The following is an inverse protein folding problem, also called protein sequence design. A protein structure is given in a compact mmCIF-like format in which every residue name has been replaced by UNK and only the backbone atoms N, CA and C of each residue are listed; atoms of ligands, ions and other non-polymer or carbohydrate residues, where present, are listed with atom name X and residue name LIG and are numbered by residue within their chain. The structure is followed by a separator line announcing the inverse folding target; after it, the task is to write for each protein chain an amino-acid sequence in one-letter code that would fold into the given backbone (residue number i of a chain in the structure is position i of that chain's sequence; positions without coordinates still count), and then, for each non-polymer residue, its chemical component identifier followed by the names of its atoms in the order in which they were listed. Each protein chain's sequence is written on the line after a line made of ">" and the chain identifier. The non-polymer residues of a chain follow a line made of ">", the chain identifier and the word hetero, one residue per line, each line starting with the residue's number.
data_IF_569351725029
#
_entry.id   IF_569351725029
#
_cell.length_a   1.000
_cell.length_b   1.000
_cell.length_c   1.000
_cell.angle_alpha   90.00
_cell.angle_beta   90.00
_cell.angle_gamma   90.00
#
_symmetry.space_group_name_H-M   'P 1'
#
loop_
_entity.id
_entity.type
_entity.pdbx_description
1 polymer ?
#
# COMPACT_ATOMS: atom_id res chain seq x y z
N UNK A 1 6.97 -4.51 38.26
CA UNK A 1 6.97 -4.31 37.01
C UNK A 1 6.26 -5.55 35.68
N UNK A 2 5.64 -6.48 36.71
CA UNK A 2 5.17 -7.58 36.16
C UNK A 2 3.69 -8.02 35.90
N UNK A 3 2.80 -6.87 35.80
CA UNK A 3 1.30 -7.53 35.91
C UNK A 3 0.94 -6.80 34.60
N UNK A 4 1.57 -6.04 33.73
CA UNK A 4 1.10 -5.34 32.07
C UNK A 4 0.98 -6.50 30.84
N UNK A 5 1.72 -7.78 31.57
CA UNK A 5 1.90 -8.93 30.20
C UNK A 5 0.68 -8.88 30.11
N UNK A 6 -0.42 -10.15 30.82
CA UNK A 6 -1.43 -10.39 29.82
C UNK A 6 -2.61 -9.46 29.06
N UNK A 7 -2.69 -8.21 29.47
CA UNK A 7 -3.26 -6.73 28.61
C UNK A 7 -2.45 -6.88 27.53
N UNK A 8 -0.61 -6.87 27.35
CA UNK A 8 -0.48 -6.84 25.77
C UNK A 8 -0.94 -8.16 25.27
N UNK A 9 -0.30 -9.14 25.81
CA UNK A 9 -0.92 -10.34 24.83
C UNK A 9 -2.20 -10.57 24.41
N UNK A 10 -3.26 -9.68 24.86
CA UNK A 10 -4.76 -9.62 24.68
C UNK A 10 -5.01 -8.86 23.11
N UNK A 11 -4.01 -7.77 23.26
CA UNK A 11 -3.91 -6.95 22.39
C UNK A 11 -3.26 -7.39 20.88
N UNK A 12 -2.58 -7.79 21.44
CA UNK A 12 -1.57 -9.15 20.21
C UNK A 12 -2.22 -10.51 19.68
N UNK A 13 -2.83 -10.98 20.27
CA UNK A 13 -4.11 -12.04 19.67
C UNK A 13 -4.50 -11.59 18.40
N UNK A 14 -4.32 -12.81 17.51
CA UNK A 14 -4.56 -12.98 15.98
C UNK A 14 -5.73 -12.55 15.62
N UNK A 15 -7.00 -13.52 16.31
CA UNK A 15 -7.65 -13.28 16.14
C UNK A 15 -9.11 -12.19 16.31
N UNK A 16 -8.43 -11.32 17.28
CA UNK A 16 -8.37 -9.89 17.82
C UNK A 16 -8.48 -9.06 16.70
N UNK A 17 -7.04 -9.20 16.18
CA UNK A 17 -6.35 -8.43 15.10
C UNK A 17 -6.84 -8.49 14.25
N UNK A 18 -7.31 -9.52 13.63
CA UNK A 18 -7.87 -10.17 12.43
C UNK A 18 -9.66 -9.35 12.29
N UNK A 19 -10.20 -9.29 13.37
CA UNK A 19 -11.29 -9.07 13.40
C UNK A 19 -11.39 -7.11 13.34
N UNK A 20 -10.49 -6.80 13.80
CA UNK A 20 -10.34 -5.24 13.71
C UNK A 20 -9.95 -4.57 12.29
N UNK A 21 -8.90 -5.75 11.83
CA UNK A 21 -8.74 -5.87 10.23
C UNK A 21 -9.75 -5.47 9.26
N UNK A 22 -10.96 -7.05 9.45
CA UNK A 22 -12.13 -6.82 8.78
C UNK A 22 -12.92 -5.62 9.16
N UNK A 23 -13.32 -5.25 10.24
CA UNK A 23 -14.06 -4.16 10.63
C UNK A 23 -13.40 -2.92 9.76
N UNK A 24 -12.18 -2.74 10.18
CA UNK A 24 -11.55 -1.28 9.65
C UNK A 24 -12.27 -1.59 7.81
N UNK A 25 -12.10 -2.86 7.09
CA UNK A 25 -11.86 -2.83 6.30
C UNK A 25 -13.56 -2.46 5.71
N UNK A 26 -14.29 -2.99 6.34
CA UNK A 26 -15.98 -2.44 6.08
C UNK A 26 -16.19 -0.97 6.52
N UNK A 27 -15.73 -0.33 7.17
CA UNK A 27 -15.51 0.58 7.53
C UNK A 27 -15.64 1.73 6.24
N UNK A 28 -14.28 1.11 5.64
CA UNK A 28 -13.33 1.56 4.57
C UNK A 28 -14.32 1.31 3.35
N UNK A 29 -14.79 0.55 3.14
CA UNK A 29 -15.74 0.35 2.18
C UNK A 29 -17.07 1.03 1.93
N UNK A 30 -17.65 0.82 3.11
CA UNK A 30 -18.73 1.42 2.87
C UNK A 30 -18.60 3.17 3.08
N UNK A 31 -17.58 3.69 3.33
CA UNK A 31 -17.27 5.21 3.12
C UNK A 31 -17.07 5.56 2.01
N UNK A 32 -16.78 4.42 0.91
CA UNK A 32 -16.34 4.53 -0.40
C UNK A 32 -17.80 5.01 -1.56
N UNK A 33 -18.89 4.83 -0.76
CA UNK A 33 -20.48 5.19 -1.39
C UNK A 33 -20.86 6.65 -1.06
N UNK A 34 -20.83 7.20 -2.51
CA UNK A 34 -21.49 8.57 -2.22
C UNK A 34 -23.00 8.75 -1.46
N UNK A 35 -23.32 7.54 -1.57
CA UNK A 35 -24.31 7.88 -0.61
C UNK A 35 -24.59 7.78 0.91
N UNK A 36 -23.41 7.42 1.24
CA UNK A 36 -22.78 7.24 2.47
C UNK A 36 -22.53 8.32 3.39
N UNK A 37 -22.05 9.54 2.37
CA UNK A 37 -21.88 10.64 2.75
C UNK A 37 -21.69 11.57 3.90
N UNK A 38 -23.33 11.08 4.43
CA UNK A 38 -24.18 11.92 5.67
C UNK A 38 -23.02 11.25 7.04
N UNK A 39 -22.56 9.55 7.48
CA UNK A 39 -22.00 9.01 7.81
C UNK A 39 -20.73 9.23 7.70
N UNK A 40 -20.21 10.33 6.88
CA UNK A 40 -18.36 10.36 6.89
C UNK A 40 -17.89 10.48 8.25
N UNK A 41 -18.27 11.51 9.15
CA UNK A 41 -17.93 12.00 10.31
C UNK A 41 -17.91 10.54 11.37
N UNK A 42 -18.64 9.54 11.35
CA UNK A 42 -18.59 8.91 12.21
C UNK A 42 -17.65 7.80 11.74
N UNK A 43 -17.42 7.21 10.23
CA UNK A 43 -16.93 6.80 10.05
C UNK A 43 -15.34 6.63 9.78
N UNK A 44 -15.35 8.37 9.95
CA UNK A 44 -13.81 8.66 10.01
C UNK A 44 -13.17 8.52 11.44
N UNK A 45 -14.45 8.36 12.10
CA UNK A 45 -13.90 7.75 13.70
C UNK A 45 -13.59 6.44 14.35
N UNK A 46 -14.69 6.09 13.57
CA UNK A 46 -14.02 4.57 13.34
C UNK A 46 -12.84 3.78 12.71
N UNK A 47 -12.69 4.67 11.53
CA UNK A 47 -11.50 4.32 10.82
C UNK A 47 -10.17 4.61 11.78
N UNK A 48 -10.14 5.76 12.39
CA UNK A 48 -9.48 6.37 12.94
C UNK A 48 -9.34 5.84 14.83
N UNK A 49 -10.16 5.22 15.01
CA UNK A 49 -10.18 4.40 16.49
C UNK A 49 -8.95 2.76 16.11
N UNK A 50 -9.75 2.49 14.59
CA UNK A 50 -8.89 1.13 14.02
C UNK A 50 -7.40 1.20 13.87
N UNK A 51 -7.22 2.55 13.43
CA UNK A 51 -5.44 3.06 13.45
C UNK A 51 -4.66 3.25 14.45
N UNK A 52 -5.83 3.80 16.00
CA UNK A 52 -5.30 3.68 16.77
C UNK A 52 -4.79 2.39 17.47
N UNK A 53 -5.37 1.88 17.52
CA UNK A 53 -5.40 -0.15 17.94
C UNK A 53 -4.19 -0.60 17.24
N UNK A 54 -3.92 -0.21 15.82
CA UNK A 54 -3.53 -0.58 15.07
C UNK A 54 -1.66 -0.66 15.40
N UNK A 55 -1.66 1.11 16.29
CA UNK A 55 -0.05 1.47 16.45
C UNK A 55 -0.40 0.91 17.84
N UNK A 56 -1.23 0.78 18.75
CA UNK A 56 -1.13 0.37 20.06
C UNK A 56 -0.15 -1.40 19.99
N UNK A 57 -1.17 -1.81 18.94
CA UNK A 57 -0.92 -3.08 18.41
C UNK A 57 0.79 -3.44 18.39
N UNK A 58 1.18 -2.44 17.32
CA UNK A 58 2.75 -2.08 16.76
C UNK A 58 3.29 -2.41 18.27
N UNK A 59 3.24 -1.43 19.44
CA UNK A 59 4.10 -1.00 20.41
C UNK A 59 3.99 -2.05 21.53
N UNK A 60 2.42 -2.36 21.62
CA UNK A 60 2.88 -4.10 22.40
C UNK A 60 3.83 -5.19 21.69
N UNK A 61 3.80 -5.60 20.51
CA UNK A 61 4.87 -6.57 19.70
C UNK A 61 6.08 -6.14 20.06
N UNK A 62 6.40 -4.61 20.12
CA UNK A 62 8.05 -4.50 20.31
C UNK A 62 8.38 -4.56 21.47
N UNK A 63 7.05 -4.09 22.83
CA UNK A 63 7.51 -4.68 23.94
C UNK A 63 7.55 -6.24 24.33
N UNK A 64 6.74 -7.07 23.63
CA UNK A 64 6.82 -8.35 24.05
C UNK A 64 8.16 -8.99 23.53
N UNK A 65 8.69 -8.41 22.27
CA UNK A 65 9.46 -9.53 21.56
C UNK A 65 11.10 -8.79 21.12
N UNK A 66 10.92 -7.46 22.09
CA UNK A 66 12.04 -6.25 21.62
C UNK A 66 12.47 -6.32 19.85
N UNK A 67 12.84 -5.06 20.13
CA UNK A 67 13.26 -4.31 19.08
C UNK A 67 13.90 -5.54 17.94
N UNK A 68 14.86 -6.23 18.25
CA UNK A 68 15.58 -7.14 17.14
C UNK A 68 14.57 -8.05 16.95
N UNK A 69 13.80 -8.50 17.55
CA UNK A 69 12.87 -10.20 17.08
C UNK A 69 11.90 -9.03 16.83
N UNK A 70 11.36 -8.07 17.11
CA UNK A 70 10.39 -7.85 15.60
C UNK A 70 10.84 -7.89 14.88
N UNK A 71 12.32 -6.59 14.26
CA UNK A 71 12.46 -5.93 12.71
C UNK A 71 12.87 -7.72 11.57
N UNK A 72 13.28 -8.63 12.59
CA UNK A 72 13.29 -10.45 11.78
C UNK A 72 12.34 -10.40 11.01
N UNK A 73 11.04 -10.23 11.73
CA UNK A 73 10.25 -11.22 10.77
C UNK A 73 9.28 -10.06 10.01
N UNK A 74 9.42 -10.45 8.12
CA UNK A 74 8.88 -9.79 7.39
C UNK A 74 7.56 -8.80 7.57
N UNK A 75 6.41 -9.90 8.25
CA UNK A 75 5.70 -8.99 8.18
C UNK A 75 5.11 -8.48 9.17
N UNK A 76 5.92 -8.00 10.48
CA UNK A 76 5.97 -7.04 10.72
C UNK A 76 6.89 -6.13 10.77
N UNK A 77 7.36 -6.21 9.99
CA UNK A 77 8.24 -4.70 8.84
C UNK A 77 7.23 -4.18 8.47
N UNK A 78 6.11 -4.71 7.33
CA UNK A 78 5.36 -4.13 7.13
C UNK A 78 4.80 -4.14 7.47
N UNK A 79 3.75 -4.19 8.51
CA UNK A 79 3.22 -3.60 9.68
C UNK A 79 3.30 -2.38 10.21
N UNK A 80 4.82 -2.26 10.09
CA UNK A 80 5.22 -0.62 10.66
C UNK A 80 4.98 0.05 9.52
N UNK A 81 5.20 0.02 8.12
CA UNK A 81 5.68 0.63 7.48
C UNK A 81 4.00 1.21 7.17
N UNK A 82 2.96 0.27 7.16
CA UNK A 82 1.83 0.59 7.19
C UNK A 82 1.33 1.78 8.22
N UNK A 83 1.64 1.21 9.50
CA UNK A 83 1.51 2.23 11.03
C UNK A 83 2.13 3.39 10.11
N UNK A 84 3.61 3.61 10.16
CA UNK A 84 3.81 4.90 9.73
C UNK A 84 3.53 5.70 8.56
N UNK A 85 2.82 4.80 7.36
CA UNK A 85 2.80 5.87 6.27
C UNK A 85 0.98 6.36 6.95
N UNK A 86 0.38 5.90 7.69
CA UNK A 86 -0.81 6.08 8.45
C UNK A 86 -0.50 7.51 9.75
N UNK A 87 0.39 7.39 9.72
CA UNK A 87 0.95 8.15 10.92
C UNK A 87 0.08 9.75 10.34
N UNK A 88 0.48 10.55 9.62
CA UNK A 88 -0.22 11.83 9.11
C UNK A 88 -1.50 11.96 9.35
N UNK A 89 -2.81 10.81 9.41
CA UNK A 89 -3.96 10.65 9.85
C UNK A 89 -4.26 10.92 11.36
N UNK A 90 -2.90 10.22 12.19
CA UNK A 90 -3.16 10.24 13.33
C UNK A 90 -2.69 11.90 13.83
N UNK A 91 -2.28 12.67 12.86
CA UNK A 91 -1.53 13.71 13.35
C UNK A 91 -2.41 14.95 12.97
N UNK A 92 -3.13 15.04 11.86
CA UNK A 92 -3.96 15.90 11.47
C UNK A 92 -5.12 16.33 12.51
N UNK A 93 -5.86 15.98 13.29
CA UNK A 93 -6.74 16.28 14.23
C UNK A 93 -5.88 17.65 14.95
N UNK A 94 -4.94 17.35 15.14
CA UNK A 94 -3.57 17.85 16.14
C UNK A 94 -2.72 19.29 15.20
N UNK A 95 -2.49 19.12 14.47
CA UNK A 95 -1.96 20.30 12.97
C UNK A 95 -2.15 20.30 11.62
N UNK A 96 -2.53 21.75 11.37
CA UNK A 96 -3.23 22.21 10.11
C UNK A 96 -1.81 22.02 9.16
N UNK A 97 -1.75 20.67 8.67
CA UNK A 97 -0.35 20.72 7.95
C UNK A 97 -0.47 19.81 6.74
N UNK A 98 -1.80 21.50 5.86
CA UNK A 98 -1.98 21.27 4.41
C UNK A 98 -1.35 21.51 3.44
N UNK A 99 -0.45 21.88 3.85
CA UNK A 99 -0.02 23.00 2.03
C UNK A 99 1.34 22.01 1.93
N UNK A 100 1.82 20.85 2.63
CA UNK A 100 2.87 20.08 1.94
C UNK A 100 2.64 18.91 1.32
N UNK A 101 3.33 19.17 -0.29
CA UNK A 101 3.00 17.99 -0.87
C UNK A 101 3.43 16.32 -0.09
N UNK A 102 4.46 16.65 0.68
CA UNK A 102 4.40 15.11 1.34
C UNK A 102 2.86 14.47 2.09
N UNK A 103 2.53 15.46 2.28
CA UNK A 103 1.03 15.27 3.18
C UNK A 103 0.01 14.48 2.05
N UNK A 104 0.18 15.44 1.27
CA UNK A 104 -0.75 14.26 -0.12
C UNK A 104 -0.30 13.18 -0.48
N UNK A 105 1.08 12.83 -0.77
CA UNK A 105 1.64 11.40 -0.67
C UNK A 105 1.10 10.59 0.20
N UNK A 106 1.37 10.85 1.32
CA UNK A 106 0.39 10.07 2.74
C UNK A 106 -0.85 10.03 2.73
N UNK A 107 -1.29 11.12 2.59
CA UNK A 107 -3.01 10.48 2.33
C UNK A 107 -3.04 10.13 1.10
N UNK A 108 -2.71 9.40 -0.04
CA UNK A 108 -2.76 8.67 -1.49
C UNK A 108 -2.55 7.10 -0.50
N UNK A 109 -1.30 7.10 -0.09
CA UNK A 109 -0.72 6.19 0.75
C UNK A 109 -1.34 5.40 1.98
N UNK A 110 -2.56 5.91 2.63
CA UNK A 110 -3.70 5.67 3.36
C UNK A 110 -4.61 4.72 2.41
N UNK A 111 -4.71 4.04 1.41
CA UNK A 111 -4.99 3.49 0.24
C UNK A 111 -3.72 1.70 0.73
N UNK A 112 -2.92 2.08 1.11
CA UNK A 112 -2.19 1.10 1.30
C UNK A 112 -2.37 -0.12 2.97
N UNK A 113 -3.07 0.75 3.35
CA UNK A 113 -3.64 -0.02 4.90
C UNK A 113 -4.73 -0.85 4.56
N UNK A 114 -5.66 -1.12 3.13
CA UNK A 114 -6.16 -2.46 2.24
C UNK A 114 -5.39 -3.59 2.61
N UNK A 115 -3.75 -3.12 2.29
CA UNK A 115 -2.97 -4.27 1.96
C UNK A 115 -2.60 -4.69 3.93
N UNK A 116 -3.13 -4.36 4.62
CA UNK A 116 -3.40 -5.00 6.25
C UNK A 116 -3.93 -6.38 5.94
N UNK A 117 -4.95 -6.78 5.02
CA UNK A 117 -5.23 -7.81 4.61
C UNK A 117 -4.97 -8.51 4.28
N UNK A 118 -3.26 -8.61 3.86
CA UNK A 118 -2.55 -9.43 3.56
C UNK A 118 -2.16 -9.90 5.07
N UNK A 119 -2.17 -9.50 5.81
CA UNK A 119 -1.95 -10.43 7.44
C UNK A 119 -2.75 -11.70 7.48
N UNK A 120 -4.14 -11.24 6.67
CA UNK A 120 -4.87 -12.63 6.75
C UNK A 120 -4.39 -14.24 6.01
N UNK A 121 -3.16 -13.87 5.21
CA UNK A 121 -2.88 -15.30 4.32
C UNK A 121 -2.00 -15.77 4.90
N UNK A 122 -2.59 -16.92 5.88
CA UNK A 122 -1.38 -17.96 6.22
C UNK A 122 -0.39 -18.35 5.64
N UNK A 123 1.04 -18.03 6.23
CA UNK A 123 2.32 -18.32 5.36
C UNK A 123 2.35 -17.22 4.99
N UNK A 124 2.37 -15.57 4.64
CA UNK A 124 2.54 -14.51 3.91
C UNK A 124 4.01 -14.48 4.03
N UNK A 125 4.62 -14.71 4.64
CA UNK A 125 6.39 -14.57 4.50
C UNK A 125 6.59 -16.02 3.35
N UNK A 126 6.10 -17.45 3.32
CA UNK A 126 5.93 -17.71 1.87
C UNK A 126 5.63 -17.38 0.50
N UNK A 127 4.68 -16.72 1.00
CA UNK A 127 3.88 -16.29 -0.59
C UNK A 127 5.11 -14.80 -1.06
N UNK A 128 5.57 -14.15 0.02
CA UNK A 128 6.30 -13.11 0.20
C UNK A 128 7.96 -13.28 -1.05
N UNK A 129 8.43 -14.51 -0.11
CA UNK A 129 9.72 -15.23 -0.51
C UNK A 129 8.96 -15.87 -2.40
N UNK A 130 7.93 -16.28 -2.67
CA UNK A 130 8.00 -16.75 -4.19
C UNK A 130 7.47 -16.04 -4.92
N UNK A 131 6.69 -15.00 -4.74
CA UNK A 131 6.83 -13.57 -5.37
C UNK A 131 8.43 -12.67 -5.45
N UNK A 132 8.95 -12.62 -4.71
CA UNK A 132 9.98 -12.30 -5.13
C UNK A 132 11.35 -13.27 -5.66
N UNK A 133 11.15 -14.43 -5.78
CA UNK A 133 11.63 -15.79 -6.67
C UNK A 133 11.50 -15.41 -8.06
N UNK A 134 10.23 -15.21 -7.52
CA UNK A 134 9.30 -14.89 -9.47
C UNK A 134 10.03 -14.04 -10.33
N UNK A 135 10.08 -12.95 -9.14
CA UNK A 135 10.28 -11.51 -9.71
C UNK A 135 12.02 -11.15 -10.29
N UNK A 136 12.71 -12.06 -9.14
CA UNK A 136 13.91 -12.41 -9.22
C UNK A 136 14.42 -12.78 -10.98
N UNK A 137 13.66 -14.27 -11.10
CA UNK A 137 13.79 -14.99 -11.90
C UNK A 137 13.40 -14.41 -13.56
N UNK A 138 12.72 -13.57 -13.34
CA UNK A 138 11.58 -13.04 -14.65
C UNK A 138 12.84 -11.21 -14.34
N UNK A 139 13.29 -10.64 -13.80
CA UNK A 139 14.54 -9.74 -13.84
C UNK A 139 14.67 -9.42 -15.14
N UNK A 140 15.64 -10.36 -15.81
CA UNK A 140 16.39 -9.75 -17.28
C UNK A 140 15.30 -10.02 -18.32
N UNK A 141 14.09 -10.74 -18.17
CA UNK A 141 12.71 -10.70 -19.19
C UNK A 141 11.97 -9.48 -19.05
N UNK A 142 11.80 -9.05 -18.03
CA UNK A 142 11.64 -7.52 -18.21
C UNK A 142 12.08 -6.40 -18.50
N UNK A 143 13.43 -6.45 -18.30
CA UNK A 143 14.38 -5.74 -18.45
C UNK A 143 14.48 -5.79 -20.51
N UNK A 144 14.74 -6.88 -20.95
CA UNK A 144 14.27 -6.97 -22.75
C UNK A 144 13.43 -6.79 -22.71
N UNK A 145 12.08 -6.58 -22.21
CA UNK A 145 10.96 -6.01 -22.94
C UNK A 145 10.71 -4.88 -22.81
N UNK A 146 11.38 -4.18 -21.16
CA UNK A 146 11.46 -2.67 -21.15
C UNK A 146 12.07 -2.03 -22.87
N UNK A 147 13.32 -2.72 -22.75
CA UNK A 147 14.33 -2.10 -24.26
C UNK A 147 13.48 -2.05 -25.12
N UNK A 148 13.16 -3.34 -25.67
CA UNK A 148 12.21 -3.33 -26.78
C UNK A 148 11.35 -2.87 -27.14
N UNK A 149 10.20 -2.16 -26.02
CA UNK A 149 9.66 -1.27 -25.96
C UNK A 149 10.27 -0.19 -26.23
N UNK A 150 10.93 0.48 -25.46
CA UNK A 150 11.69 1.75 -25.51
C UNK A 150 12.06 1.86 -27.31
N UNK A 151 12.73 1.11 -27.71
CA UNK A 151 13.03 0.51 -29.10
C UNK A 151 12.47 1.24 -30.48
N UNK A 152 11.57 0.30 -29.91
CA UNK A 152 9.81 0.78 -31.10
C UNK A 152 9.15 1.91 -30.51
N UNK A 153 9.34 2.33 -29.45
CA UNK A 153 8.74 3.65 -29.05
C UNK A 153 9.52 5.17 -29.50
N UNK A 154 10.82 4.94 -29.86
CA UNK A 154 12.30 5.76 -30.64
C UNK A 154 11.69 5.82 -32.41
N UNK A 155 11.47 4.43 -32.34
CA UNK A 155 10.91 3.99 -34.13
C UNK A 155 10.10 4.64 -34.50
N UNK A 156 8.43 4.68 -33.53
CA UNK A 156 7.42 5.23 -33.75
C UNK A 156 7.48 6.22 -33.43
N UNK A 157 8.00 6.99 -32.55
CA UNK A 157 8.12 8.76 -32.02
C UNK A 157 9.04 9.28 -33.72
N UNK A 158 9.87 8.77 -34.50
CA UNK A 158 10.77 9.16 -35.52
C UNK A 158 9.99 8.49 -37.07
N UNK A 159 8.72 7.68 -36.74
CA UNK A 159 7.69 7.44 -38.25
C UNK A 159 6.69 8.24 -38.22
N UNK A 160 6.02 8.66 -37.24
CA UNK A 160 4.66 8.85 -36.59
C UNK A 160 4.73 10.01 -35.76
N UNK A 161 5.63 11.07 -35.70
CA UNK A 161 5.76 11.88 -35.32
C UNK A 161 4.77 13.04 -35.40
N UNK A 162 4.69 13.23 -37.15
CA UNK A 162 3.93 14.42 -37.80
C UNK A 162 2.28 13.27 -38.78
N UNK A 163 2.18 12.29 -37.94
CA UNK A 163 1.08 11.40 -38.48
C UNK A 163 0.22 11.59 -37.28
N UNK A 164 0.78 11.00 -36.38
CA UNK A 164 -0.30 10.95 -35.30
C UNK A 164 0.43 11.53 -33.81
N UNK A 165 0.79 12.68 -33.65
CA UNK A 165 1.35 13.74 -32.69
C UNK A 165 1.28 13.31 -31.19
N UNK A 166 -0.35 13.09 -31.05
CA UNK A 166 -0.68 12.66 -29.94
C UNK A 166 -0.31 11.53 -29.20
N UNK A 167 0.08 10.54 -30.14
CA UNK A 167 0.85 9.10 -29.68
C UNK A 167 2.22 8.50 -29.76
N UNK A 168 2.51 9.63 -30.94
CA UNK A 168 4.37 9.43 -31.33
C UNK A 168 4.80 11.15 -31.10
N UNK A 169 4.44 12.13 -30.56
CA UNK A 169 4.74 13.39 -30.91
C UNK A 169 6.10 13.52 -29.73
N UNK A 170 6.29 12.40 -28.74
CA UNK A 170 7.85 12.56 -28.08
C UNK A 170 8.04 11.38 -27.82
N UNK A 171 8.84 11.25 -27.64
CA UNK A 171 9.55 9.16 -26.80
C UNK A 171 8.99 8.71 -25.86
N UNK A 172 8.55 9.34 -24.71
CA UNK A 172 8.28 8.75 -23.80
C UNK A 172 6.16 8.50 -23.72
N UNK A 173 5.73 9.37 -24.48
CA UNK A 173 4.44 8.90 -25.27
C UNK A 173 4.89 7.96 -26.13
N UNK A 174 5.49 7.99 -26.58
CA UNK A 174 5.52 6.40 -27.95
C UNK A 174 5.52 5.50 -27.14
N UNK A 175 6.96 5.81 -26.24
CA UNK A 175 7.37 4.62 -25.07
C UNK A 175 5.54 3.88 -24.73
N UNK A 176 5.05 4.92 -24.36
CA UNK A 176 3.69 4.52 -23.29
C UNK A 176 2.41 3.54 -24.27
N UNK A 177 2.98 4.72 -25.72
CA UNK A 177 1.84 3.87 -26.74
C UNK A 177 1.68 2.58 -27.31
N UNK A 178 3.56 2.31 -27.62
CA UNK A 178 3.74 0.75 -27.92
C UNK A 178 3.68 0.17 -26.57
N UNK A 179 3.43 0.27 -25.41
CA UNK A 179 3.29 -0.22 -24.15
C UNK A 179 1.26 -0.74 -23.80
N UNK A 180 1.02 0.11 -24.20
CA UNK A 180 -0.20 -0.27 -24.73
C UNK A 180 -0.77 -1.19 -25.76
N UNK A 181 -0.15 -1.47 -26.93
CA UNK A 181 -0.24 -1.73 -28.09
C UNK A 181 0.32 -3.09 -27.47
N UNK A 182 0.93 -3.32 -26.75
CA UNK A 182 1.78 -4.68 -26.27
C UNK A 182 0.83 -5.59 -25.47
N UNK A 183 0.00 -4.53 -24.62
CA UNK A 183 -0.80 -4.97 -23.87
C UNK A 183 -2.65 -5.48 -24.45
N UNK A 184 -2.70 -4.87 -25.33
CA UNK A 184 -3.74 -5.34 -26.76
C UNK A 184 -4.82 -3.78 -25.54
N UNK A 185 -4.34 -2.63 -25.10
CA UNK A 185 -5.40 -2.07 -24.45
C UNK A 185 -5.57 -1.13 -25.76
N UNK A 186 -6.69 -0.85 -25.51
CA UNK A 186 -7.50 0.43 -26.56
C UNK A 186 -6.83 0.32 -28.15
N UNK A 187 -6.52 -0.72 -28.58
CA UNK A 187 -6.32 -1.39 -29.63
C UNK A 187 -8.05 -1.41 -30.87
#
# INVERSE_FOLDING_TARGET
>A
MSDRRPVLERLVDERLVMGVILFNLAVIFVRGFPSMAHLDPVLFGLDYACLLYFFLEMVAKIRLRGLHGFWARAINRFDFVLVVASAPTLISPFTDVDEVALVLVFRAARVLRFLRVLRFIPHADQLWRGVMRALRASVGFIIALALYNMVLGLIGAHLFSDVAPEHFGDPLRAIYTMFKVFTVEGW
#
